data_IF_720655539360
#
_entry.id   IF_720655539360
#
_cell.length_a   1.000
_cell.length_b   1.000
_cell.length_c   1.000
_cell.angle_alpha   90.00
_cell.angle_beta   90.00
_cell.angle_gamma   90.00
#
_symmetry.space_group_name_H-M   'P 1'
#
loop_
_entity.id
_entity.type
_entity.pdbx_description
1 polymer ?
#
# COMPACT_ATOMS: atom_id res chain seq x y z
N UNK A 1 9.36 5.99 52.65
CA UNK A 1 8.79 5.77 52.00
C UNK A 1 8.72 6.49 50.73
N UNK A 2 9.53 6.01 49.54
CA UNK A 2 10.34 6.29 48.30
C UNK A 2 10.04 5.77 47.09
N UNK A 3 8.53 6.06 46.34
CA UNK A 3 7.73 5.59 45.11
C UNK A 3 8.78 5.21 44.06
N UNK A 4 9.47 4.05 43.49
CA UNK A 4 10.01 3.62 42.50
C UNK A 4 9.62 4.75 41.35
N UNK A 5 9.85 5.24 40.67
CA UNK A 5 9.47 5.50 39.80
C UNK A 5 10.05 4.55 38.64
N UNK A 6 9.16 3.96 37.84
CA UNK A 6 9.67 2.70 36.91
C UNK A 6 9.72 4.34 35.36
N UNK A 7 11.10 3.96 35.51
CA UNK A 7 11.33 4.46 34.32
C UNK A 7 11.09 3.27 32.84
N UNK A 8 10.59 3.82 32.55
CA UNK A 8 10.06 3.07 30.66
C UNK A 8 11.70 2.81 29.85
N UNK A 9 11.69 1.71 30.34
CA UNK A 9 13.36 1.59 29.57
C UNK A 9 13.43 1.57 28.45
N UNK A 10 14.80 2.35 27.64
CA UNK A 10 14.27 2.88 26.87
C UNK A 10 14.27 1.59 25.53
N UNK A 11 13.45 1.58 24.93
CA UNK A 11 13.41 0.73 23.99
C UNK A 11 14.60 0.09 23.16
N UNK A 12 15.75 -0.98 23.59
CA UNK A 12 16.86 -1.09 22.62
C UNK A 12 16.42 -1.22 21.41
N UNK A 13 17.43 -0.04 20.26
CA UNK A 13 16.47 -0.30 19.14
C UNK A 13 16.58 -1.61 18.43
N UNK A 14 15.59 -2.10 18.22
CA UNK A 14 15.02 -3.64 18.43
C UNK A 14 15.53 -3.36 16.59
N UNK A 15 16.40 -3.83 16.08
CA UNK A 15 16.60 -4.31 14.70
C UNK A 15 15.81 -5.24 14.17
N UNK A 16 14.46 -4.75 13.27
CA UNK A 16 13.97 -5.58 12.77
C UNK A 16 14.03 -6.77 11.84
N UNK A 17 14.96 -6.26 11.30
CA UNK A 17 15.92 -7.43 10.38
C UNK A 17 16.71 -8.23 11.28
N UNK A 18 17.66 -8.32 12.41
CA UNK A 18 17.52 -9.04 13.47
C UNK A 18 16.47 -10.03 13.53
N UNK A 19 15.32 -9.24 14.12
CA UNK A 19 14.34 -9.97 14.17
C UNK A 19 13.50 -11.47 13.44
N UNK A 20 13.08 -10.97 12.33
CA UNK A 20 12.64 -11.78 11.24
C UNK A 20 14.24 -12.60 10.86
N UNK A 21 15.48 -12.42 10.90
CA UNK A 21 16.49 -13.42 10.78
C UNK A 21 16.25 -14.45 11.65
N UNK A 22 15.84 -14.09 12.80
CA UNK A 22 15.66 -15.78 13.94
C UNK A 22 14.84 -16.25 13.50
N UNK A 23 13.47 -16.48 12.46
CA UNK A 23 13.37 -17.53 11.56
C UNK A 23 14.17 -18.49 10.96
N UNK A 24 15.62 -17.95 10.54
CA UNK A 24 16.00 -19.18 9.81
C UNK A 24 17.01 -20.00 10.66
N UNK A 25 16.70 -19.53 12.63
CA UNK A 25 17.22 -20.41 13.20
C UNK A 25 16.49 -21.19 14.13
N UNK A 26 16.96 -22.39 14.46
CA UNK A 26 16.34 -23.87 14.79
C UNK A 26 16.36 -23.56 16.56
N UNK A 27 15.81 -23.57 17.89
CA UNK A 27 15.64 -24.04 18.78
C UNK A 27 16.77 -25.33 19.08
N UNK A 28 16.67 -25.53 20.20
CA UNK A 28 17.15 -26.89 20.64
C UNK A 28 16.29 -27.92 19.75
N UNK A 29 14.81 -27.75 20.12
CA UNK A 29 13.78 -28.90 19.71
C UNK A 29 13.80 -29.02 18.23
N UNK A 30 14.47 -28.29 17.15
CA UNK A 30 14.97 -27.99 15.59
C UNK A 30 13.41 -27.12 15.65
N UNK A 31 12.72 -26.65 16.02
CA UNK A 31 11.55 -25.08 15.75
C UNK A 31 12.18 -24.31 15.40
N UNK A 32 11.22 -23.85 14.70
CA UNK A 32 11.41 -22.12 14.39
C UNK A 32 10.55 -21.01 15.18
N UNK A 33 10.87 -20.00 15.71
CA UNK A 33 10.56 -19.17 16.22
C UNK A 33 9.36 -18.37 15.48
N UNK A 34 8.03 -18.42 15.67
CA UNK A 34 8.15 -17.65 14.70
C UNK A 34 6.96 -16.71 15.36
N UNK A 35 7.03 -16.62 16.39
CA UNK A 35 6.65 -14.88 17.14
C UNK A 35 8.19 -13.65 17.12
N UNK A 36 9.08 -14.06 16.18
CA UNK A 36 10.08 -13.10 16.29
C UNK A 36 9.31 -12.60 15.24
N UNK A 37 9.05 -13.05 13.70
CA UNK A 37 8.39 -12.06 13.04
C UNK A 37 7.40 -11.09 13.31
N UNK A 38 6.67 -11.65 13.88
CA UNK A 38 5.59 -10.67 14.32
C UNK A 38 5.96 -9.55 15.33
N UNK A 39 7.47 -9.75 16.37
CA UNK A 39 8.03 -8.58 16.87
C UNK A 39 8.77 -7.65 15.79
N UNK A 40 9.18 -8.52 15.01
CA UNK A 40 10.00 -7.45 13.59
C UNK A 40 8.61 -6.89 13.01
N UNK A 41 7.38 -7.05 13.10
CA UNK A 41 6.58 -6.22 12.45
C UNK A 41 6.16 -5.06 13.26
N UNK A 42 6.06 -5.41 14.54
CA UNK A 42 6.09 -4.57 15.92
C UNK A 42 6.67 -3.64 15.79
N UNK A 43 8.14 -4.55 15.49
CA UNK A 43 9.21 -3.56 15.61
C UNK A 43 9.43 -2.39 14.24
N UNK A 44 9.41 -2.79 12.95
CA UNK A 44 9.44 -1.74 11.99
C UNK A 44 8.02 -1.15 12.13
N UNK A 45 7.20 -1.12 12.61
CA UNK A 45 5.76 -0.21 12.62
C UNK A 45 5.81 0.70 13.48
N UNK A 46 7.05 0.55 14.29
CA UNK A 46 6.98 1.17 15.45
C UNK A 46 8.42 2.22 15.52
N UNK A 47 9.32 1.91 14.76
CA UNK A 47 10.75 2.65 14.53
C UNK A 47 11.00 2.92 13.51
N UNK A 48 10.20 2.57 12.29
CA UNK A 48 10.54 2.93 11.23
C UNK A 48 9.43 3.51 10.57
N UNK A 49 7.96 3.21 10.13
CA UNK A 49 6.76 3.36 9.36
C UNK A 49 6.05 4.52 10.31
N UNK A 50 6.08 4.56 11.55
CA UNK A 50 5.22 5.90 12.56
C UNK A 50 6.04 6.58 12.54
N UNK A 51 7.32 6.40 12.51
CA UNK A 51 8.01 8.07 12.45
C UNK A 51 8.24 8.77 11.02
N UNK A 52 8.21 8.23 10.26
CA UNK A 52 8.70 8.56 8.40
C UNK A 52 7.07 8.33 7.90
N UNK A 53 5.94 8.49 9.21
CA UNK A 53 4.67 9.26 7.85
C UNK A 53 4.21 10.37 8.53
N UNK A 54 3.39 10.96 7.84
CA UNK A 54 2.84 11.82 7.34
C UNK A 54 1.27 11.94 8.43
N UNK A 55 0.96 12.67 9.35
CA UNK A 55 0.04 13.20 10.27
C UNK A 55 -0.43 14.22 9.77
N UNK A 56 -1.58 14.08 9.76
CA UNK A 56 -2.88 15.05 9.04
C UNK A 56 -3.66 15.68 10.18
N UNK A 57 -4.24 16.60 10.30
CA UNK A 57 -5.37 16.99 11.84
C UNK A 57 -6.82 16.43 11.40
N UNK A 58 -6.78 16.13 10.28
CA UNK A 58 -8.69 15.53 9.58
C UNK A 58 -7.90 14.77 8.03
N UNK A 59 -8.68 13.76 8.11
CA UNK A 59 -8.85 13.03 6.65
C UNK A 59 -9.49 14.25 5.71
N UNK A 60 -10.19 15.15 5.73
CA UNK A 60 -10.33 16.69 5.13
C UNK A 60 -9.95 16.98 4.67
N UNK A 61 -8.48 17.61 5.45
CA UNK A 61 -7.12 18.44 5.05
C UNK A 61 -6.11 17.11 4.06
N UNK A 62 -6.54 16.36 4.95
CA UNK A 62 -5.37 15.36 4.13
C UNK A 62 -5.99 15.02 2.78
N UNK A 63 -6.97 14.69 2.11
CA UNK A 63 -7.24 14.99 0.95
C UNK A 63 -7.11 15.83 0.38
N UNK A 64 -7.36 16.98 0.69
CA UNK A 64 -7.11 18.59 -0.22
C UNK A 64 -5.61 18.39 -0.07
N UNK A 65 -4.73 18.09 0.66
CA UNK A 65 -3.40 18.54 1.09
C UNK A 65 -2.58 17.44 -0.42
N UNK A 66 -3.47 16.02 -0.40
CA UNK A 66 -2.67 15.16 -1.86
C UNK A 66 -3.09 15.65 -2.44
N UNK A 67 -4.24 16.55 -3.15
CA UNK A 67 -4.45 16.56 -4.24
C UNK A 67 -3.89 17.96 -4.90
N UNK A 68 -4.03 19.03 -3.80
CA UNK A 68 -3.09 19.98 -3.97
C UNK A 68 -1.63 20.55 -4.56
N UNK A 69 -1.29 19.24 -4.29
CA UNK A 69 0.63 18.60 -4.25
C UNK A 69 0.45 17.53 -5.74
N UNK A 70 -0.28 17.27 -5.79
CA UNK A 70 -0.49 16.41 -7.32
C UNK A 70 0.10 15.20 -6.77
N UNK A 71 -0.71 14.48 -5.34
CA UNK A 71 -0.78 12.90 -5.60
C UNK A 71 -1.46 12.34 -5.51
N UNK A 72 -2.82 12.64 -5.22
CA UNK A 72 -4.32 12.10 -5.44
C UNK A 72 -4.51 12.56 -6.72
N UNK A 73 -5.22 11.81 -7.81
CA UNK A 73 -6.13 12.07 -8.63
C UNK A 73 -7.13 13.06 -8.16
N UNK A 74 -7.79 13.51 -8.42
CA UNK A 74 -9.10 14.82 -7.88
C UNK A 74 -10.82 14.15 -8.75
N UNK A 75 -9.97 13.71 -10.08
CA UNK A 75 -11.11 13.21 -11.12
C UNK A 75 -11.73 11.81 -10.20
N UNK A 76 -10.86 10.82 -9.77
CA UNK A 76 -11.63 9.98 -8.81
C UNK A 76 -12.04 10.60 -7.97
N UNK A 77 -12.23 11.28 -6.53
CA UNK A 77 -12.36 11.67 -5.51
C UNK A 77 -13.69 12.42 -5.75
N UNK A 78 -14.01 13.23 -6.67
CA UNK A 78 -15.06 13.98 -7.30
C UNK A 78 -16.54 13.08 -7.92
N UNK A 79 -16.47 11.61 -8.01
CA UNK A 79 -17.49 11.08 -8.31
C UNK A 79 -18.34 10.48 -7.31
N UNK A 80 -17.88 10.99 -5.77
CA UNK A 80 -18.65 10.67 -4.54
C UNK A 80 -19.20 11.70 -4.03
N UNK A 81 -20.07 11.66 -2.90
CA UNK A 81 -20.43 12.66 -2.01
C UNK A 81 -18.73 12.72 -0.72
N UNK A 82 -18.39 13.82 -0.73
CA UNK A 82 -16.96 13.94 0.31
C UNK A 82 -17.49 13.59 1.58
N UNK A 83 -18.58 13.81 2.06
CA UNK A 83 -18.79 12.58 3.29
C UNK A 83 -18.63 11.19 3.52
N UNK A 84 -19.21 10.99 2.00
CA UNK A 84 -18.92 9.41 1.88
C UNK A 84 -17.35 8.77 2.16
N UNK A 85 -16.56 9.83 1.45
CA UNK A 85 -15.08 9.36 0.74
C UNK A 85 -14.65 9.28 2.35
N UNK A 86 -15.08 10.07 3.56
CA UNK A 86 -14.50 10.45 4.42
C UNK A 86 -14.63 9.44 5.63
N UNK A 87 -15.95 9.04 5.34
CA UNK A 87 -16.28 7.95 6.61
C UNK A 87 -16.02 6.81 5.48
N UNK A 88 -15.82 6.18 4.46
CA UNK A 88 -14.75 5.14 4.12
C UNK A 88 -13.91 4.72 4.23
N UNK A 89 -13.25 5.78 3.86
CA UNK A 89 -11.28 5.93 4.87
C UNK A 89 -11.49 5.73 6.37
N UNK A 90 -12.67 6.53 7.22
CA UNK A 90 -12.88 5.53 8.51
C UNK A 90 -13.17 4.63 9.29
N UNK A 91 -13.90 4.15 8.03
CA UNK A 91 -14.39 2.50 8.07
C UNK A 91 -13.25 1.61 7.89
N UNK A 92 -12.14 2.48 6.70
CA UNK A 92 -11.16 1.05 6.53
C UNK A 92 -10.30 0.98 7.37
N UNK A 93 -9.94 2.14 8.60
CA UNK A 93 -9.27 2.31 9.12
C UNK A 93 -9.36 1.67 10.56
N UNK A 94 -10.94 1.46 11.19
CA UNK A 94 -11.52 1.31 11.67
C UNK A 94 -11.30 -0.62 11.52
N UNK A 95 -11.29 -1.08 10.33
CA UNK A 95 -11.14 -2.50 10.11
C UNK A 95 -10.84 -2.97 11.16
N UNK A 96 -9.35 -2.77 11.63
CA UNK A 96 -8.42 -3.46 12.61
C UNK A 96 -7.54 -4.57 12.03
N UNK A 97 -7.52 -4.15 10.68
CA UNK A 97 -6.15 -4.91 9.51
C UNK A 97 -4.84 -5.16 10.42
N UNK A 98 -4.06 -5.70 10.10
CA UNK A 98 -2.68 -6.22 10.60
C UNK A 98 -1.78 -6.59 9.90
N UNK A 99 -0.98 -6.66 9.50
CA UNK A 99 0.27 -7.30 8.42
C UNK A 99 0.50 -8.74 9.30
N UNK A 100 0.52 -10.35 8.59
CA UNK A 100 0.74 -11.08 9.21
C UNK A 100 2.19 -11.16 9.46
N UNK A 101 3.18 -10.51 8.58
CA UNK A 101 3.96 -11.21 8.62
C UNK A 101 5.39 -9.33 8.19
N UNK A 102 6.87 -9.64 8.79
CA UNK A 102 7.10 -8.66 7.99
C UNK A 102 7.84 -8.36 6.86
N UNK A 103 7.87 -9.10 6.42
CA UNK A 103 7.77 -8.91 4.56
C UNK A 103 6.80 -8.67 4.00
N UNK A 104 5.56 -9.07 4.70
CA UNK A 104 4.81 -8.60 4.29
C UNK A 104 4.31 -6.48 4.23
N UNK A 105 4.65 -5.99 5.30
CA UNK A 105 4.79 -5.04 6.03
C UNK A 105 5.48 -4.25 4.86
N UNK A 106 6.80 -5.20 5.30
CA UNK A 106 8.19 -4.36 4.63
C UNK A 106 7.90 -4.00 3.39
N UNK A 107 7.65 -4.99 2.36
CA UNK A 107 7.04 -4.96 1.03
C UNK A 107 6.15 -3.92 0.85
N UNK A 108 5.25 -3.72 1.37
CA UNK A 108 3.94 -2.44 1.28
C UNK A 108 4.67 -1.23 1.26
N UNK A 109 5.30 -1.16 2.26
CA UNK A 109 6.09 0.19 2.52
C UNK A 109 6.97 1.06 1.81
N UNK A 110 7.56 -0.43 1.17
CA UNK A 110 9.08 -0.05 0.36
C UNK A 110 8.62 0.02 -1.30
N UNK A 111 8.08 -0.69 -1.28
CA UNK A 111 7.44 -0.96 -3.16
C UNK A 111 5.50 -0.59 -3.53
N UNK A 112 4.68 -0.34 -2.43
CA UNK A 112 3.47 -0.23 -3.02
C UNK A 112 2.75 1.38 -2.25
N UNK A 113 3.11 1.77 -1.02
CA UNK A 113 2.57 3.01 -0.63
C UNK A 113 3.08 4.21 -1.48
N UNK A 114 2.00 5.43 -1.65
CA UNK A 114 2.66 6.73 -1.79
C UNK A 114 3.57 7.05 -0.90
N UNK A 115 4.49 7.35 -1.36
CA UNK A 115 5.53 8.88 -0.50
C UNK A 115 5.59 10.15 -0.73
N UNK A 116 6.13 10.86 -0.33
CA UNK A 116 6.50 12.04 -0.92
C UNK A 116 7.63 11.93 -2.00
N UNK A 117 7.19 12.87 -3.16
CA UNK A 117 8.19 13.01 -4.45
C UNK A 117 10.11 12.69 -3.72
N UNK A 118 10.11 13.12 -2.62
CA UNK A 118 11.82 12.88 -2.15
C UNK A 118 12.22 11.66 -1.90
N UNK A 119 10.57 11.08 -1.80
CA UNK A 119 11.25 9.49 -1.27
C UNK A 119 11.31 9.26 0.65
N UNK A 120 11.10 10.24 1.06
CA UNK A 120 11.91 10.30 2.37
C UNK A 120 10.52 10.13 3.37
N UNK A 121 9.41 10.26 3.33
CA UNK A 121 7.83 10.06 4.15
C UNK A 121 6.75 9.34 3.30
N UNK A 122 6.28 8.42 4.31
CA UNK A 122 5.18 7.89 3.61
C UNK A 122 4.15 9.25 3.94
N UNK A 123 2.73 8.63 2.86
CA UNK A 123 1.62 9.33 2.61
C UNK A 123 0.16 8.80 2.87
N UNK A 124 1.07 7.47 2.78
CA UNK A 124 -0.70 6.41 2.58
C UNK A 124 -0.25 5.18 3.90
N UNK A 125 -1.18 4.71 4.52
CA UNK A 125 -0.78 3.15 4.72
C UNK A 125 -1.96 2.60 4.41
N UNK A 126 -1.94 0.92 4.57
CA UNK A 126 -2.86 -0.09 3.84
C UNK A 126 -3.85 0.21 3.40
N UNK A 127 -4.72 0.72 4.39
CA UNK A 127 -6.12 1.43 4.67
C UNK A 127 -6.64 2.25 3.58
N UNK A 128 -5.86 3.13 3.88
CA UNK A 128 -5.50 4.30 2.50
C UNK A 128 -5.47 3.49 1.25
N UNK A 129 -4.60 3.28 1.01
CA UNK A 129 -4.36 2.66 -0.57
C UNK A 129 -5.56 1.45 -1.02
N UNK A 130 -5.97 0.62 -0.27
CA UNK A 130 -7.39 0.04 0.05
C UNK A 130 -8.65 0.87 -0.45
N UNK A 131 -8.66 1.73 0.01
CA UNK A 131 -9.93 2.76 -0.06
C UNK A 131 -9.69 3.20 -1.25
N UNK A 132 -8.38 3.95 -1.70
CA UNK A 132 -8.32 4.31 -2.85
C UNK A 132 -8.58 3.76 -4.25
N UNK A 133 -8.06 2.75 -4.10
CA UNK A 133 -7.94 2.00 -5.29
C UNK A 133 -9.81 1.12 -4.98
N UNK A 134 -10.38 0.98 -3.93
CA UNK A 134 -11.75 0.56 -3.97
C UNK A 134 -12.93 1.77 -4.42
N UNK A 135 -12.18 3.39 -4.45
CA UNK A 135 -12.90 4.28 -5.06
C UNK A 135 -12.43 4.67 -6.30
N UNK A 136 -11.25 3.65 -6.47
CA UNK A 136 -11.23 4.09 -8.31
C UNK A 136 -11.72 2.93 -9.05
N UNK A 137 -12.01 1.84 -8.83
CA UNK A 137 -12.66 0.99 -9.27
C UNK A 137 -14.20 0.50 -9.29
N UNK A 138 -14.56 1.07 -7.85
CA UNK A 138 -16.19 1.37 -8.05
C UNK A 138 -16.73 2.46 -8.99
N UNK A 139 -16.11 3.34 -9.51
CA UNK A 139 -16.75 4.46 -9.97
C UNK A 139 -17.53 5.50 -9.91
N UNK A 140 -18.10 5.70 -8.83
CA UNK A 140 -19.24 6.26 -8.20
C UNK A 140 -20.17 5.14 -7.64
N UNK A 141 -20.48 4.06 -7.37
CA UNK A 141 -20.93 2.97 -6.65
C UNK A 141 -20.31 3.08 -5.31
N UNK A 142 -21.17 3.88 -4.35
CA UNK A 142 -20.94 3.48 -2.96
C UNK A 142 -20.94 2.15 -2.04
N UNK A 143 -21.84 1.42 -2.90
CA UNK A 143 -22.11 0.33 -2.24
C UNK A 143 -21.15 -0.51 -2.49
N UNK A 144 -20.56 -0.54 -3.74
CA UNK A 144 -19.43 -1.41 -4.19
C UNK A 144 -18.10 -0.94 -3.98
N UNK A 145 -17.82 0.26 -4.05
CA UNK A 145 -16.65 0.57 -3.00
C UNK A 145 -16.55 0.23 -1.69
N UNK A 146 -17.50 0.01 -1.03
CA UNK A 146 -17.72 -0.17 0.59
C UNK A 146 -17.20 -2.16 0.41
N UNK A 147 -18.00 -2.71 -0.51
CA UNK A 147 -17.69 -3.90 -0.51
C UNK A 147 -16.56 -4.46 -1.15
N UNK A 148 -15.58 -3.57 -2.12
CA UNK A 148 -14.31 -4.01 -2.37
C UNK A 148 -13.04 -3.61 -1.09
N UNK A 149 -13.50 -2.48 -0.67
CA UNK A 149 -12.87 -2.21 0.82
C UNK A 149 -13.08 -3.32 1.77
N UNK A 150 -14.24 -3.54 2.25
CA UNK A 150 -14.13 -5.05 2.85
C UNK A 150 -13.69 -5.89 2.61
N UNK A 151 -13.97 -6.41 1.15
CA UNK A 151 -13.22 -7.90 0.60
C UNK A 151 -11.28 -7.75 0.23
N UNK A 152 -10.98 -6.86 0.32
CA UNK A 152 -8.99 -6.26 0.18
C UNK A 152 -8.95 -6.09 1.69
N UNK A 153 -9.62 -5.57 2.66
CA UNK A 153 -9.29 -5.18 3.83
C UNK A 153 -9.32 -7.21 4.64
N UNK A 154 -10.05 -7.21 4.66
CA UNK A 154 -9.98 -9.29 4.64
C UNK A 154 -9.46 -10.14 4.64
N UNK A 155 -8.47 -9.66 3.38
CA UNK A 155 -7.81 -10.33 2.26
C UNK A 155 -8.20 -11.45 1.58
N UNK A 156 -9.88 -11.34 1.13
CA UNK A 156 -10.35 -12.64 0.48
C UNK A 156 -10.17 -11.80 -1.04
N UNK A 157 -9.83 -10.18 -1.43
CA UNK A 157 -9.64 -10.17 -2.64
C UNK A 157 -8.06 -9.42 -2.95
N UNK A 158 -7.24 -9.87 -3.68
CA UNK A 158 -6.04 -8.86 -4.02
C UNK A 158 -5.97 -8.54 -5.21
N UNK A 159 -6.09 -7.18 -5.51
CA UNK A 159 -6.31 -6.59 -7.27
C UNK A 159 -4.62 -7.10 -7.57
N UNK A 160 -4.70 -7.26 -8.64
CA UNK A 160 -2.94 -7.57 -9.74
C UNK A 160 -2.28 -6.36 -9.01
N UNK A 161 -1.32 -6.29 -9.14
CA UNK A 161 0.13 -5.15 -9.24
C UNK A 161 -0.36 -4.08 -9.75
N UNK A 162 -0.56 -4.18 -10.77
CA UNK A 162 -0.50 -2.49 -11.35
C UNK A 162 -2.16 -2.12 -11.48
N UNK A 163 -3.09 -2.46 -10.79
CA UNK A 163 -3.92 -1.83 -10.34
C UNK A 163 -3.57 -1.76 -8.94
N UNK A 164 -3.22 -2.45 -8.05
CA UNK A 164 -3.56 -2.13 -6.62
C UNK A 164 -2.49 -0.88 -5.78
N UNK A 165 -1.15 -0.80 -7.08
CA UNK A 165 0.00 0.17 -6.89
C UNK A 165 -0.69 1.53 -7.60
N UNK A 166 -1.31 1.78 -8.35
CA UNK A 166 -1.53 2.84 -9.60
C UNK A 166 -2.95 3.85 -9.32
N UNK A 167 -3.95 2.73 -8.70
CA UNK A 167 -5.42 3.66 -8.56
C UNK A 167 -5.25 4.63 -7.69
N UNK A 168 -6.14 5.83 -8.43
CA UNK A 168 -6.43 7.10 -7.36
C UNK A 168 -5.15 8.08 -7.29
N UNK A 169 -3.79 7.44 -7.76
CA UNK A 169 -2.38 8.42 -7.63
C UNK A 169 -2.74 9.17 -8.93
N UNK A 170 -2.05 10.50 -8.83
CA UNK A 170 -2.19 11.68 -9.84
C UNK A 170 -1.09 11.21 -10.74
N UNK A 171 0.29 10.75 -10.50
CA UNK A 171 1.50 10.60 -11.46
C UNK A 171 1.18 8.89 -11.18
N UNK A 172 0.52 8.22 -12.25
CA UNK A 172 0.29 6.57 -12.52
C UNK A 172 1.15 5.78 -13.23
N UNK A 173 0.94 4.94 -13.64
CA UNK A 173 1.28 3.48 -14.53
C UNK A 173 0.03 3.62 -14.69
N UNK A 174 0.01 2.70 -16.29
CA UNK A 174 -1.16 1.52 -16.57
C UNK A 174 -1.75 0.79 -15.22
N UNK A 175 -3.07 0.07 -15.88
CA UNK A 175 -3.61 -0.60 -14.66
C UNK A 175 -3.47 -2.16 -15.09
N UNK A 176 -3.10 -2.13 -16.43
CA UNK A 176 -2.71 -3.44 -17.05
C UNK A 176 -1.48 -3.84 -16.95
N UNK A 177 -0.70 -4.86 -17.21
CA UNK A 177 0.55 -4.50 -17.55
C UNK A 177 0.93 -6.41 -18.53
N UNK A 178 -0.17 -7.06 -18.76
CA UNK A 178 -0.12 -7.88 -19.49
C UNK A 178 -0.60 -8.19 -21.00
N UNK A 179 0.02 -8.33 -22.23
CA UNK A 179 -0.48 -7.82 -23.37
C UNK A 179 0.06 -9.49 -24.19
N UNK A 180 -1.63 -9.77 -24.98
CA UNK A 180 -0.79 -10.39 -26.25
C UNK A 180 -1.39 -9.70 -27.30
N UNK A 181 -0.22 -10.06 -28.19
CA UNK A 181 -0.38 -9.57 -29.69
C UNK A 181 0.03 -10.70 -30.85
N UNK A 182 -1.08 -10.68 -31.61
CA UNK A 182 -0.69 -11.33 -32.90
C UNK A 182 -0.29 -10.31 -33.75
N UNK A 183 0.20 -11.33 -34.40
CA UNK A 183 1.68 -10.86 -35.92
C UNK A 183 0.85 -11.68 -37.35
N UNK A 184 0.50 -10.78 -38.27
CA UNK A 184 0.29 -11.32 -39.21
C UNK A 184 1.96 -11.59 -40.88
N UNK A 185 1.31 -11.96 -41.47
CA UNK A 185 2.00 -12.48 -42.44
C UNK A 185 2.07 -11.29 -43.28
N UNK A 186 2.73 -10.06 -43.30
CA UNK A 186 3.08 -9.00 -43.59
C UNK A 186 4.09 -8.16 -43.49
N UNK A 187 4.43 -6.97 -43.84
CA UNK A 187 6.08 -6.30 -43.36
C UNK A 187 4.77 -5.20 -42.44
N UNK A 188 3.78 -5.42 -42.73
CA UNK A 188 3.27 -4.07 -42.10
C UNK A 188 2.92 -4.20 -40.26
N UNK A 189 2.53 -5.65 -40.20
CA UNK A 189 1.62 -6.04 -38.99
C UNK A 189 3.26 -6.57 -38.56
N UNK A 190 4.22 -7.11 -39.04
CA UNK A 190 5.48 -7.14 -38.69
C UNK A 190 6.42 -5.68 -37.81
N UNK A 191 6.26 -4.46 -38.27
CA UNK A 191 6.28 -3.58 -38.00
C UNK A 191 5.63 -2.98 -37.25
N UNK A 192 4.53 -2.87 -37.09
CA UNK A 192 3.64 -2.80 -35.91
C UNK A 192 3.55 -3.64 -34.80
N UNK A 193 3.98 -4.50 -34.91
CA UNK A 193 4.10 -5.80 -33.50
C UNK A 193 5.69 -4.80 -33.17
N UNK A 194 7.21 -4.73 -33.24
CA UNK A 194 8.24 -3.72 -33.06
C UNK A 194 7.44 -2.53 -32.56
N UNK A 195 6.83 -1.62 -33.01
CA UNK A 195 6.09 -0.41 -32.74
C UNK A 195 5.79 -0.58 -31.05
N UNK A 196 4.52 -1.93 -31.33
CA UNK A 196 3.69 -2.18 -30.04
C UNK A 196 4.25 -2.50 -29.07
N UNK A 197 5.80 -3.46 -29.02
CA UNK A 197 6.68 -3.96 -27.77
C UNK A 197 6.98 -2.65 -27.35
N UNK A 198 7.65 -2.09 -28.27
CA UNK A 198 8.57 -0.55 -27.84
C UNK A 198 7.18 0.57 -26.87
N UNK A 199 5.78 0.80 -27.00
CA UNK A 199 5.09 1.50 -26.67
C UNK A 199 5.03 0.71 -25.46
N UNK A 200 4.68 -0.55 -25.61
CA UNK A 200 4.09 -1.31 -24.18
C UNK A 200 4.81 -1.61 -23.16
N UNK A 201 6.21 -2.04 -23.63
CA UNK A 201 7.62 -2.44 -22.72
C UNK A 201 7.84 -0.85 -22.19
N UNK A 202 7.69 0.41 -22.99
CA UNK A 202 7.75 1.70 -21.99
C UNK A 202 7.05 1.85 -20.74
N UNK A 203 5.75 1.71 -20.21
CA UNK A 203 4.90 1.41 -19.51
C UNK A 203 4.30 0.73 -18.43
N UNK A 204 5.92 -0.85 -18.43
CA UNK A 204 6.03 -1.68 -18.06
C UNK A 204 5.07 -2.81 -18.13
N UNK A 205 4.32 -3.09 -19.43
CA UNK A 205 4.25 -4.03 -19.95
C UNK A 205 4.76 -4.96 -20.71
N UNK A 206 4.13 -6.37 -20.20
CA UNK A 206 4.90 -7.33 -20.58
C UNK A 206 4.21 -8.25 -21.65
#
# INVERSE_FOLDING_TARGET
>A
MATTTAECLTQETMDYHALNAMLNLYDSAGRIQFDKDRQAVDAFIATHVRPNSVTFSSQQQRLNWLVNEGYYDESVLNRYPRDFVITLFAHAHTSGFRFQTFLGAWKFYTSYTLKTFDGKRYLEDFADRVTMVALTLAQGDETLATQLTDEMLSGRFQPATPTFLNCGKQQRGELVSCFLLRIEDNMESIGRAVNSALQLSKRGGG
#
